data_IF_724886367655
#
_entry.id   IF_724886367655
#
_cell.length_a   1.000
_cell.length_b   1.000
_cell.length_c   1.000
_cell.angle_alpha   90.00
_cell.angle_beta   90.00
_cell.angle_gamma   90.00
#
_symmetry.space_group_name_H-M   'P 1'
#
loop_
_entity.id
_entity.type
_entity.pdbx_description
1 polymer ?
#
# COMPACT_ATOMS: atom_id res chain seq x y z
N UNK A 1 -63.99 -5.21 -31.86
CA UNK A 1 -63.33 -4.13 -30.98
C UNK A 1 -61.74 -5.34 -31.14
N UNK A 2 -60.54 -4.43 -32.00
CA UNK A 2 -59.49 -5.50 -31.80
C UNK A 2 -58.53 -4.89 -30.81
N UNK A 3 -58.47 -5.67 -30.04
CA UNK A 3 -56.95 -5.18 -28.62
C UNK A 3 -55.89 -6.35 -29.40
N UNK A 4 -54.79 -5.49 -29.78
CA UNK A 4 -53.83 -5.44 -29.74
C UNK A 4 -52.61 -5.38 -28.98
N UNK A 5 -52.38 -7.05 -27.95
CA UNK A 5 -51.36 -6.40 -27.45
C UNK A 5 -49.92 -6.30 -27.43
N UNK A 6 -48.93 -5.38 -27.22
CA UNK A 6 -48.02 -5.17 -27.35
C UNK A 6 -47.01 -5.90 -26.47
N UNK A 7 -46.43 -6.79 -26.55
CA UNK A 7 -45.64 -7.25 -25.73
C UNK A 7 -44.32 -6.46 -25.18
N UNK A 8 -43.73 -5.65 -24.35
CA UNK A 8 -42.63 -5.01 -24.45
C UNK A 8 -41.75 -5.95 -23.72
N UNK A 9 -40.89 -6.29 -24.31
CA UNK A 9 -39.82 -7.12 -23.69
C UNK A 9 -38.70 -6.04 -22.86
N UNK A 10 -38.39 -6.41 -21.79
CA UNK A 10 -37.49 -5.91 -20.74
C UNK A 10 -35.87 -6.57 -20.93
N UNK A 11 -35.22 -5.74 -21.10
CA UNK A 11 -34.24 -6.62 -21.88
C UNK A 11 -33.16 -6.00 -19.87
N UNK A 12 -33.07 -7.04 -19.32
CA UNK A 12 -32.28 -6.90 -18.27
C UNK A 12 -31.13 -7.11 -18.70
N UNK A 13 -29.75 -6.42 -19.03
CA UNK A 13 -28.34 -6.59 -19.32
C UNK A 13 -27.95 -6.78 -17.83
N UNK A 14 -27.65 -7.86 -17.51
CA UNK A 14 -26.69 -8.75 -16.54
C UNK A 14 -25.15 -7.57 -16.95
N UNK A 15 -24.68 -6.79 -15.99
CA UNK A 15 -23.49 -6.47 -15.78
C UNK A 15 -22.48 -7.90 -15.95
N UNK A 16 -22.14 -8.45 -16.58
CA UNK A 16 -20.63 -9.28 -16.44
C UNK A 16 -19.53 -9.07 -15.69
N UNK A 17 -19.66 -8.84 -14.57
CA UNK A 17 -17.72 -8.30 -13.73
C UNK A 17 -16.78 -9.08 -14.69
N UNK A 18 -15.73 -7.83 -15.13
CA UNK A 18 -14.88 -8.11 -15.98
C UNK A 18 -14.12 -9.46 -14.91
N UNK A 19 -13.10 -9.99 -15.04
CA UNK A 19 -12.00 -11.42 -14.44
C UNK A 19 -11.33 -10.13 -14.15
N UNK A 20 -10.62 -10.35 -12.92
CA UNK A 20 -9.80 -9.30 -11.78
C UNK A 20 -8.35 -9.43 -13.13
N UNK A 21 -7.86 -8.43 -13.03
CA UNK A 21 -6.28 -8.94 -13.45
C UNK A 21 -5.34 -8.81 -12.46
N UNK A 22 -4.56 -10.02 -12.40
CA UNK A 22 -3.51 -9.84 -11.34
C UNK A 22 -2.61 -8.85 -11.33
N UNK A 23 -2.20 -8.17 -9.98
CA UNK A 23 -0.65 -6.85 -10.17
C UNK A 23 0.36 -7.86 -10.80
N UNK A 24 1.09 -7.16 -11.96
CA UNK A 24 2.24 -7.59 -12.67
C UNK A 24 3.55 -6.91 -11.86
N UNK A 25 4.49 -7.65 -11.61
CA UNK A 25 5.62 -7.44 -10.53
C UNK A 25 6.92 -7.88 -11.72
N UNK A 26 7.64 -6.99 -11.47
CA UNK A 26 9.36 -6.68 -12.26
C UNK A 26 9.98 -6.81 -10.45
N UNK A 27 11.15 -7.77 -10.61
CA UNK A 27 12.17 -7.25 -9.43
C UNK A 27 13.34 -7.29 -10.13
N UNK A 28 14.41 -7.05 -9.52
CA UNK A 28 15.93 -7.06 -9.54
C UNK A 28 16.16 -5.94 -10.38
N UNK A 29 15.72 -4.68 -10.07
CA UNK A 29 15.94 -3.41 -10.25
C UNK A 29 16.79 -2.67 -9.03
N UNK A 30 17.40 -1.42 -9.82
CA UNK A 30 18.82 -1.02 -9.00
C UNK A 30 18.09 -0.18 -8.17
N UNK A 31 18.55 0.23 -6.76
CA UNK A 31 17.85 1.37 -5.73
C UNK A 31 17.47 2.12 -6.50
N UNK A 32 18.18 2.89 -7.06
CA UNK A 32 18.15 4.00 -7.98
C UNK A 32 16.96 4.04 -9.17
N UNK A 33 16.44 2.95 -9.73
CA UNK A 33 15.45 2.57 -10.22
C UNK A 33 13.77 2.53 -9.64
N UNK A 34 14.00 1.74 -8.48
CA UNK A 34 13.36 2.14 -7.69
C UNK A 34 12.50 3.55 -7.45
N UNK A 35 13.73 4.47 -6.84
CA UNK A 35 13.59 5.63 -6.23
C UNK A 35 12.74 6.34 -7.43
N UNK A 36 13.73 6.36 -8.61
CA UNK A 36 13.07 7.18 -9.59
C UNK A 36 11.41 6.46 -10.17
N UNK A 37 11.20 5.57 -9.97
CA UNK A 37 9.87 4.73 -10.71
C UNK A 37 8.60 5.92 -9.74
N UNK A 38 9.30 6.25 -8.03
CA UNK A 38 8.68 6.74 -7.19
C UNK A 38 8.79 8.09 -7.06
N UNK A 39 9.47 9.25 -7.29
CA UNK A 39 10.05 10.23 -7.95
C UNK A 39 8.79 10.76 -9.04
N UNK A 40 7.98 12.12 -8.33
CA UNK A 40 7.34 12.74 -9.06
C UNK A 40 7.92 14.48 -9.47
N UNK A 41 7.04 15.15 -10.05
CA UNK A 41 7.32 16.62 -10.04
C UNK A 41 7.85 17.44 -8.85
N UNK A 42 8.59 18.29 -9.51
CA UNK A 42 9.43 18.81 -8.23
C UNK A 42 10.70 18.87 -8.23
N UNK A 43 10.75 17.48 -7.40
CA UNK A 43 11.41 16.61 -6.81
C UNK A 43 12.45 15.77 -7.87
N UNK A 44 13.80 16.44 -7.32
CA UNK A 44 15.30 15.29 -7.95
C UNK A 44 15.77 14.37 -7.28
N UNK A 45 16.06 13.00 -7.37
CA UNK A 45 16.43 12.55 -6.71
C UNK A 45 17.97 11.81 -7.13
N UNK A 46 18.95 12.17 -6.37
CA UNK A 46 20.16 12.18 -6.38
C UNK A 46 21.39 11.16 -6.43
N UNK A 47 21.03 9.65 -5.59
CA UNK A 47 21.12 8.79 -5.46
C UNK A 47 20.28 7.93 -4.42
N UNK A 48 20.27 6.20 -4.28
CA UNK A 48 19.67 5.35 -3.84
C UNK A 48 20.55 4.48 -3.35
N UNK A 49 20.07 3.93 -2.31
CA UNK A 49 20.88 2.77 -1.77
C UNK A 49 19.29 1.85 -1.59
N UNK A 50 19.68 0.75 -1.60
CA UNK A 50 19.10 -0.42 -0.85
C UNK A 50 19.29 -1.87 0.19
N UNK A 51 19.17 -1.76 1.04
CA UNK A 51 19.36 -2.70 1.98
C UNK A 51 18.11 -4.03 2.32
N UNK A 52 18.54 -5.10 2.51
CA UNK A 52 17.89 -5.90 2.98
C UNK A 52 18.40 -7.14 3.63
N UNK A 53 19.07 -6.69 5.00
CA UNK A 53 20.29 -7.45 5.27
C UNK A 53 20.78 -8.53 4.85
N UNK A 54 21.13 -10.07 5.16
CA UNK A 54 21.73 -10.92 4.99
C UNK A 54 20.58 -11.95 3.68
N UNK A 55 19.56 -11.26 3.43
CA UNK A 55 18.46 -12.17 2.71
C UNK A 55 19.21 -12.53 1.39
N UNK A 56 18.94 -13.72 0.52
CA UNK A 56 19.21 -13.88 -0.82
C UNK A 56 18.09 -13.73 -1.68
N UNK A 57 16.68 -13.37 -1.15
CA UNK A 57 15.43 -13.02 -2.31
C UNK A 57 15.53 -12.32 -2.62
N UNK A 58 14.85 -11.89 -3.63
CA UNK A 58 14.47 -10.54 -4.62
C UNK A 58 13.43 -10.04 -3.60
N UNK A 59 13.60 -9.04 -2.57
CA UNK A 59 12.59 -8.66 -1.68
C UNK A 59 12.42 -6.92 -2.41
N UNK A 60 12.27 -6.92 -3.22
CA UNK A 60 11.91 -5.52 -4.44
C UNK A 60 11.47 -5.54 -5.05
N UNK A 61 10.94 -5.00 -6.09
CA UNK A 61 10.35 -4.56 -7.53
C UNK A 61 9.38 -3.38 -7.97
N UNK A 62 9.03 -3.20 -9.31
CA UNK A 62 8.08 -2.58 -9.65
C UNK A 62 6.90 -3.45 -9.82
N UNK A 63 5.98 -2.30 -9.90
CA UNK A 63 4.57 -2.97 -10.71
C UNK A 63 3.74 -2.31 -11.28
N UNK A 64 2.82 -2.78 -11.86
CA UNK A 64 1.55 -2.07 -13.11
C UNK A 64 0.55 -3.30 -12.76
N UNK A 65 -0.68 -2.90 -13.19
CA UNK A 65 -2.22 -3.30 -13.02
C UNK A 65 -2.39 -3.62 -11.90
N UNK A 66 -1.73 -2.78 -10.70
CA UNK A 66 -2.61 -2.90 -9.28
C UNK A 66 -3.93 -2.97 -9.14
N UNK A 67 -4.87 -1.96 -9.80
CA UNK A 67 -6.27 -1.44 -9.96
C UNK A 67 -7.30 -2.49 -8.96
N UNK A 68 -7.00 -3.79 -9.25
CA UNK A 68 -7.68 -5.00 -8.51
C UNK A 68 -6.89 -5.40 -7.08
N UNK A 69 -5.64 -4.86 -6.77
CA UNK A 69 -5.30 -5.28 -5.56
C UNK A 69 -4.93 -4.17 -4.62
N UNK A 70 -4.40 -2.99 -5.14
CA UNK A 70 -4.16 -1.45 -4.75
C UNK A 70 -4.74 -0.63 -5.11
N UNK A 71 -4.99 0.68 -4.06
CA UNK A 71 -5.25 1.78 -4.74
C UNK A 71 -5.11 2.41 -6.16
N UNK A 72 -4.30 2.10 -6.03
CA UNK A 72 -3.28 2.55 -7.58
C UNK A 72 -2.38 1.44 -8.38
N UNK A 73 -1.99 1.78 -9.48
CA UNK A 73 -2.39 1.08 -10.82
C UNK A 73 -0.80 0.96 -11.06
N UNK A 74 0.64 1.29 -10.45
CA UNK A 74 1.70 1.24 -10.95
C UNK A 74 2.29 1.81 -9.69
N UNK A 75 3.71 1.23 -9.69
CA UNK A 75 4.61 1.88 -8.42
C UNK A 75 5.38 1.06 -7.96
N UNK A 76 5.73 1.13 -7.06
CA UNK A 76 7.26 0.28 -6.48
C UNK A 76 6.88 -0.52 -5.56
N UNK A 77 7.40 -2.17 -4.87
CA UNK A 77 6.97 -2.95 -3.62
C UNK A 77 8.02 -3.22 -3.52
N UNK A 78 8.43 -3.01 -1.85
CA UNK A 78 9.50 -3.46 -0.87
C UNK A 78 8.79 -4.59 0.07
N UNK A 79 9.16 -5.49 -0.09
CA UNK A 79 8.44 -6.60 0.97
C UNK A 79 9.65 -7.57 1.46
N UNK A 80 9.47 -8.11 2.50
CA UNK A 80 10.41 -9.31 3.38
C UNK A 80 9.97 -10.69 2.90
N UNK A 81 9.25 -11.05 1.90
CA UNK A 81 9.28 -12.11 1.71
C UNK A 81 9.77 -12.25 -0.13
N UNK A 82 9.76 -12.67 -0.68
CA UNK A 82 10.32 -13.03 -2.06
C UNK A 82 9.05 -12.17 -3.18
N UNK A 83 9.63 -10.81 -3.74
CA UNK A 83 8.57 -10.18 -4.15
C UNK A 83 7.81 -10.79 -5.55
N UNK A 84 8.31 -12.18 -5.82
CA UNK A 84 7.07 -12.68 -7.07
C UNK A 84 6.02 -13.22 -6.66
N UNK A 85 6.10 -13.44 -4.86
CA UNK A 85 5.04 -14.03 -4.53
C UNK A 85 3.85 -12.59 -3.90
N UNK A 86 4.04 -11.37 -3.90
CA UNK A 86 2.76 -10.57 -4.42
C UNK A 86 2.21 -10.85 -5.00
N UNK A 87 2.07 -11.93 -6.16
CA UNK A 87 1.05 -12.55 -7.13
C UNK A 87 0.73 -13.76 -6.99
N UNK A 88 0.91 -14.18 -5.74
CA UNK A 88 -0.08 -15.28 -5.25
C UNK A 88 -1.33 -15.06 -4.59
N UNK A 89 -2.14 -16.00 -4.54
CA UNK A 89 -3.22 -16.19 -3.83
C UNK A 89 -3.08 -15.60 -2.05
N UNK A 90 -3.88 -15.64 -1.82
CA UNK A 90 -4.05 -14.46 -0.55
C UNK A 90 -5.41 -15.67 0.47
N UNK A 91 -4.79 -16.20 1.95
CA UNK A 91 -5.19 -16.98 3.20
C UNK A 91 -4.48 -18.36 2.37
N UNK A 92 -3.57 -18.34 1.72
CA UNK A 92 -2.84 -19.48 1.39
C UNK A 92 -1.60 -20.05 2.47
N UNK A 93 -1.63 -19.07 3.22
CA UNK A 93 -0.26 -19.26 4.30
C UNK A 93 0.91 -19.79 3.95
N UNK A 94 1.50 -18.85 2.35
CA UNK A 94 2.53 -19.94 2.21
C UNK A 94 3.70 -19.96 3.27
N UNK A 95 4.14 -20.93 3.76
CA UNK A 95 4.91 -21.51 5.41
C UNK A 95 6.42 -20.48 4.17
N UNK A 96 6.98 -19.99 4.04
CA UNK A 96 8.20 -19.67 3.26
C UNK A 96 9.09 -20.39 3.19
N UNK A 97 9.71 -21.56 2.13
CA UNK A 97 10.48 -22.11 2.49
C UNK A 97 11.90 -21.18 2.65
N UNK A 98 12.01 -20.34 3.96
CA UNK A 98 12.80 -19.27 3.48
C UNK A 98 13.27 -18.32 2.80
N UNK A 99 12.87 -17.18 3.05
CA UNK A 99 13.94 -15.86 3.57
C UNK A 99 15.31 -16.77 3.79
N UNK A 100 16.37 -17.00 3.48
CA UNK A 100 17.30 -17.37 3.94
C UNK A 100 17.95 -16.88 4.53
N UNK A 101 18.00 -15.84 5.60
CA UNK A 101 18.28 -14.93 6.49
C UNK A 101 17.94 -15.24 7.91
N UNK A 102 17.29 -15.67 8.08
CA UNK A 102 17.85 -15.91 9.63
C UNK A 102 19.01 -16.18 10.10
N UNK A 103 19.61 -14.78 10.42
CA UNK A 103 20.79 -14.74 10.80
C UNK A 103 20.27 -14.45 12.09
N UNK A 104 21.19 -14.47 13.36
CA UNK A 104 21.14 -13.97 14.88
C UNK A 104 21.62 -12.59 14.53
N UNK A 105 22.41 -12.16 13.63
CA UNK A 105 22.79 -11.15 12.97
C UNK A 105 22.07 -10.31 11.95
N UNK A 106 20.30 -10.86 11.53
CA UNK A 106 19.72 -9.80 11.05
C UNK A 106 18.46 -9.40 12.03
N UNK A 107 19.05 -9.68 13.67
CA UNK A 107 18.07 -8.74 14.38
C UNK A 107 18.63 -7.37 14.09
N UNK A 108 17.73 -6.20 13.45
CA UNK A 108 17.94 -5.33 13.76
C UNK A 108 17.62 -4.56 14.75
N UNK A 109 18.59 -3.92 15.71
CA UNK A 109 18.45 -3.23 16.97
C UNK A 109 19.10 -1.28 16.35
N UNK A 110 19.35 -1.49 15.23
CA UNK A 110 19.07 -0.31 14.15
C UNK A 110 19.32 -0.38 12.84
N UNK A 111 18.57 -0.27 11.74
CA UNK A 111 18.63 -0.13 10.16
C UNK A 111 18.99 1.62 10.82
N UNK A 112 20.79 1.54 10.22
CA UNK A 112 21.28 2.86 10.15
C UNK A 112 21.46 3.38 8.68
N UNK A 113 20.22 4.34 8.91
CA UNK A 113 19.98 4.90 7.68
C UNK A 113 20.82 6.56 7.53
N UNK A 114 21.20 7.53 6.53
CA UNK A 114 22.09 8.72 6.87
C UNK A 114 21.21 9.56 7.46
N UNK A 115 19.84 9.31 7.70
CA UNK A 115 18.86 9.95 8.28
C UNK A 115 18.54 9.82 9.81
N UNK A 116 19.31 8.66 10.34
CA UNK A 116 19.16 8.21 12.06
C UNK A 116 18.79 6.97 12.21
N UNK A 117 19.02 6.47 13.26
CA UNK A 117 18.90 5.15 13.56
C UNK A 117 16.80 4.79 13.65
N UNK A 118 17.12 3.81 12.73
CA UNK A 118 15.51 3.24 12.75
C UNK A 118 15.14 2.23 13.64
N UNK A 119 14.37 2.36 14.20
CA UNK A 119 13.36 1.88 15.83
C UNK A 119 12.98 1.32 15.06
N UNK A 120 12.38 0.01 14.09
CA UNK A 120 12.01 -1.18 14.72
C UNK A 120 12.91 -2.42 14.85
N UNK A 121 12.52 -2.20 16.76
CA UNK A 121 13.06 -3.27 17.45
C UNK A 121 12.81 -4.45 17.16
N UNK A 122 13.99 -5.66 17.46
CA UNK A 122 13.74 -7.59 17.11
C UNK A 122 13.19 -7.21 15.64
N UNK A 123 13.21 -7.06 14.67
CA UNK A 123 13.25 -7.47 13.22
C UNK A 123 13.99 -8.43 12.80
N UNK A 124 13.63 -9.49 12.31
CA UNK A 124 14.11 -10.70 12.02
C UNK A 124 14.06 -10.67 10.26
N UNK A 125 13.56 -10.01 9.50
CA UNK A 125 13.60 -9.93 8.36
C UNK A 125 13.45 -8.49 7.93
N UNK A 126 13.76 -7.78 6.90
CA UNK A 126 13.28 -6.42 6.39
C UNK A 126 13.99 -6.10 4.80
N UNK A 127 13.27 -4.44 4.07
CA UNK A 127 13.85 -4.41 3.20
C UNK A 127 13.63 -3.13 3.15
N UNK A 128 14.97 -2.07 2.96
CA UNK A 128 15.12 -0.90 3.25
C UNK A 128 15.32 0.19 1.94
N UNK A 129 14.71 1.00 1.83
CA UNK A 129 14.75 1.95 0.11
C UNK A 129 15.42 3.31 0.78
N UNK A 130 16.28 3.67 1.03
CA UNK A 130 17.10 4.99 0.90
C UNK A 130 17.57 5.87 -0.24
N UNK A 131 16.91 6.80 -0.27
CA UNK A 131 17.64 7.87 -1.18
C UNK A 131 17.67 9.45 -0.94
N UNK A 132 18.63 10.18 -1.58
CA UNK A 132 18.57 11.72 -1.43
C UNK A 132 18.01 12.29 -2.19
N UNK A 133 17.05 13.29 -1.94
CA UNK A 133 16.19 13.87 -2.64
C UNK A 133 16.36 15.47 -2.47
N UNK A 134 16.44 16.68 -3.44
CA UNK A 134 16.51 18.10 -3.66
C UNK A 134 15.03 18.57 -4.31
N UNK A 135 14.68 19.61 -4.28
CA UNK A 135 13.63 20.57 -4.53
C UNK A 135 14.37 20.73 -6.21
N UNK A 136 13.65 20.26 -6.83
CA UNK A 136 14.38 21.16 -8.39
C UNK A 136 14.31 22.42 -8.87
N UNK A 137 12.96 23.21 -8.13
CA UNK A 137 12.92 24.54 -7.89
C UNK A 137 12.50 25.42 -6.90
N UNK A 138 13.94 25.63 -6.25
CA UNK A 138 13.80 25.88 -4.46
C UNK A 138 13.05 26.81 -4.27
N UNK A 139 12.79 27.84 -5.01
CA UNK A 139 12.27 29.25 -5.47
C UNK A 139 10.15 28.88 -5.61
N UNK A 140 10.37 27.72 -5.52
CA UNK A 140 8.99 27.44 -5.88
C UNK A 140 7.62 27.30 -4.40
N UNK A 141 6.81 28.17 -4.57
CA UNK A 141 6.01 28.66 -2.71
C UNK A 141 5.65 26.73 -2.87
N UNK A 142 5.44 25.43 -3.54
CA UNK A 142 5.26 24.21 -2.82
C UNK A 142 6.59 23.74 -2.20
N UNK A 143 7.93 24.39 -2.89
CA UNK A 143 9.02 23.42 -2.43
C UNK A 143 9.08 23.45 -1.02
N UNK A 144 9.46 22.50 0.04
CA UNK A 144 9.95 22.27 1.33
C UNK A 144 8.39 21.85 1.65
N UNK A 145 7.14 21.24 0.55
CA UNK A 145 6.61 20.01 0.82
C UNK A 145 7.10 18.74 -0.29
N UNK A 146 6.60 18.16 0.70
CA UNK A 146 6.43 16.85 0.06
C UNK A 146 5.43 15.48 0.03
N UNK A 147 4.21 15.31 -0.49
CA UNK A 147 3.79 14.20 -0.74
C UNK A 147 3.99 12.59 -1.39
N UNK A 148 3.12 11.71 -1.38
CA UNK A 148 3.03 10.58 -1.80
C UNK A 148 2.08 9.71 -1.31
N UNK A 149 1.46 8.71 -1.91
CA UNK A 149 0.23 7.43 -1.39
C UNK A 149 1.14 6.19 -1.24
N UNK A 150 0.73 5.86 -0.16
CA UNK A 150 1.58 4.06 -0.51
C UNK A 150 0.15 3.21 0.56
N UNK A 151 0.20 2.19 0.44
CA UNK A 151 -0.39 1.08 1.17
C UNK A 151 0.26 -0.09 2.15
N UNK A 152 0.20 -0.10 2.82
CA UNK A 152 0.65 -1.18 3.48
C UNK A 152 0.26 -3.23 3.88
N UNK A 153 0.66 -4.06 3.66
CA UNK A 153 -0.27 -5.27 3.69
C UNK A 153 1.11 -6.27 4.14
N UNK A 154 0.51 -7.18 4.31
CA UNK A 154 0.86 -8.60 5.46
C UNK A 154 -0.41 -9.50 5.38
N UNK A 155 0.66 -10.58 5.68
CA UNK A 155 0.08 -12.21 5.19
C UNK A 155 -0.32 -12.32 6.72
N UNK A 156 0.23 -11.71 8.44
CA UNK A 156 -0.23 -12.04 9.57
C UNK A 156 -1.69 -11.45 9.91
N UNK A 157 -2.49 -10.61 8.62
CA UNK A 157 -3.30 -10.51 9.07
C UNK A 157 -4.67 -11.58 8.69
N UNK A 158 -5.46 -11.70 9.50
CA UNK A 158 -6.06 -10.94 10.47
C UNK A 158 -5.68 -11.56 11.64
N UNK A 159 -4.74 -13.20 11.92
CA UNK A 159 -5.38 -13.99 12.89
C UNK A 159 -3.64 -13.42 13.84
N UNK A 160 -3.07 -12.73 13.59
CA UNK A 160 -1.94 -12.38 14.46
C UNK A 160 -2.34 -10.85 15.28
N UNK A 161 -3.23 -10.14 14.80
CA UNK A 161 -3.38 -8.64 15.53
C UNK A 161 -3.46 -8.99 17.22
N UNK A 162 -2.84 -8.19 17.66
CA UNK A 162 -2.44 -7.76 19.00
C UNK A 162 -1.64 -8.81 19.34
N UNK A 163 -0.88 -9.49 19.28
CA UNK A 163 0.29 -10.41 19.78
C UNK A 163 2.11 -9.94 19.25
N UNK A 164 2.82 -10.25 20.11
CA UNK A 164 3.79 -9.76 19.75
C UNK A 164 4.74 -10.22 18.22
N UNK A 165 4.38 -10.39 17.11
CA UNK A 165 4.21 -10.47 15.84
C UNK A 165 3.59 -9.45 14.99
N UNK A 166 4.40 -8.50 14.77
CA UNK A 166 3.80 -6.94 14.36
C UNK A 166 4.47 -6.71 13.53
N UNK A 167 4.67 -6.87 12.12
CA UNK A 167 4.63 -6.43 10.67
C UNK A 167 4.47 -4.51 10.33
N UNK A 168 6.00 -4.23 10.45
CA UNK A 168 5.76 -2.77 10.68
C UNK A 168 6.04 -2.07 9.44
N UNK A 169 6.06 -0.89 8.92
CA UNK A 169 6.35 -0.25 8.39
C UNK A 169 6.89 1.33 8.26
N UNK A 170 7.82 2.06 8.32
CA UNK A 170 7.94 3.20 9.15
C UNK A 170 8.60 3.89 7.62
N UNK A 171 8.83 4.68 7.24
CA UNK A 171 9.32 5.61 6.50
C UNK A 171 9.28 7.44 6.66
N UNK A 172 10.89 7.70 7.22
CA UNK A 172 11.74 8.55 7.32
C UNK A 172 11.73 9.64 6.42
N UNK A 173 11.21 10.75 7.04
CA UNK A 173 11.82 11.99 6.31
C UNK A 173 13.03 12.55 6.94
N UNK A 174 14.41 12.46 7.13
CA UNK A 174 15.37 13.15 7.76
C UNK A 174 15.49 12.91 9.34
N UNK A 175 15.05 10.97 8.89
CA UNK A 175 14.86 10.59 10.53
C UNK A 175 13.40 10.59 10.89
N UNK A 176 12.87 11.75 10.38
CA UNK A 176 11.62 11.45 11.53
C UNK A 176 10.64 10.78 10.75
N UNK A 177 9.62 9.66 11.52
CA UNK A 177 8.53 8.93 10.92
C UNK A 177 7.77 9.45 10.46
N UNK A 178 7.32 9.48 9.47
CA UNK A 178 6.47 10.15 8.56
C UNK A 178 4.95 9.13 7.77
N UNK A 179 5.34 7.82 8.16
CA UNK A 179 4.79 6.18 7.77
C UNK A 179 4.02 6.08 8.83
N UNK A 180 2.44 6.67 8.93
CA UNK A 180 2.05 6.56 10.18
C UNK A 180 0.21 6.73 9.63
N UNK A 181 -0.62 5.98 10.36
CA UNK A 181 -1.39 6.35 9.83
C UNK A 181 -2.74 7.50 9.54
N UNK A 182 -2.11 8.37 9.86
CA UNK A 182 -2.61 9.90 9.33
C UNK A 182 -1.91 10.39 8.47
N UNK A 183 -0.81 9.93 8.03
CA UNK A 183 -0.06 10.11 6.58
C UNK A 183 0.94 11.31 7.32
N UNK A 184 1.15 11.72 8.95
CA UNK A 184 2.52 12.86 9.27
C UNK A 184 2.85 12.49 10.76
N UNK A 185 3.69 13.45 10.69
CA UNK A 185 4.63 13.08 12.25
C UNK A 185 3.87 12.87 13.45
N UNK A 186 4.04 12.34 14.44
CA UNK A 186 2.76 11.71 15.66
C UNK A 186 1.49 11.79 15.39
N UNK A 187 1.37 10.27 14.10
CA UNK A 187 0.53 9.90 13.71
C UNK A 187 1.22 8.15 14.81
N UNK A 188 0.15 7.29 14.87
CA UNK A 188 0.52 6.00 14.89
C UNK A 188 1.32 5.34 13.68
N UNK A 189 1.93 4.70 14.25
CA UNK A 189 2.88 3.86 13.30
C UNK A 189 2.37 3.09 12.17
N UNK A 190 2.24 2.57 11.30
CA UNK A 190 1.91 1.63 10.17
C UNK A 190 2.37 0.33 10.36
N UNK A 191 1.50 -0.08 11.66
CA UNK A 191 1.33 -1.64 11.38
C UNK A 191 0.20 -2.72 11.84
N UNK A 192 0.32 -3.80 11.45
CA UNK A 192 -0.73 -4.76 12.08
C UNK A 192 -1.80 -4.57 13.46
N UNK A 193 -1.10 -4.15 14.27
CA UNK A 193 -1.49 -3.80 15.78
C UNK A 193 -2.20 -2.41 15.30
N UNK A 194 -1.42 -1.49 14.73
CA UNK A 194 -2.22 -0.16 14.42
C UNK A 194 -3.48 0.00 13.86
N UNK A 195 -3.43 -0.77 12.72
CA UNK A 195 -4.52 -1.13 11.58
C UNK A 195 -4.81 -2.69 11.54
N UNK A 196 -6.43 -2.18 11.71
CA UNK A 196 -6.77 -3.37 11.87
C UNK A 196 -8.24 -3.25 12.02
N UNK A 197 -9.13 -4.44 12.23
CA UNK A 197 -10.46 -4.01 12.18
C UNK A 197 -11.07 -3.60 13.55
N UNK A 198 -10.29 -3.47 14.47
CA UNK A 198 -10.81 -2.70 15.83
C UNK A 198 -9.96 -1.39 16.03
N UNK A 199 -8.64 -1.09 15.63
CA UNK A 199 -8.09 0.09 15.56
C UNK A 199 -7.72 0.69 14.16
N UNK A 200 -8.08 1.73 13.82
CA UNK A 200 -8.18 2.52 12.85
C UNK A 200 -9.12 1.96 11.69
N UNK A 201 -9.78 1.35 12.03
CA UNK A 201 -10.36 0.00 10.99
C UNK A 201 -11.28 0.81 10.06
N UNK A 202 -11.41 2.16 9.63
CA UNK A 202 -11.45 2.87 8.17
C UNK A 202 -10.17 2.61 7.53
N UNK A 203 -9.09 2.29 7.75
CA UNK A 203 -7.52 1.77 6.89
C UNK A 203 -7.66 0.98 6.90
N UNK A 204 -8.45 -0.34 7.48
CA UNK A 204 -8.21 -1.52 6.96
C UNK A 204 -8.88 -2.55 6.04
N UNK A 205 -8.54 -3.45 5.09
CA UNK A 205 -8.73 -4.30 3.84
C UNK A 205 -8.32 -5.15 4.15
N UNK A 206 -9.54 -5.99 4.38
CA UNK A 206 -9.25 -7.46 4.73
C UNK A 206 -9.42 -8.32 3.63
N UNK A 207 -8.31 -9.18 2.95
CA UNK A 207 -8.57 -9.89 1.82
C UNK A 207 -8.34 -11.94 2.36
N UNK A 208 -9.02 -12.09 3.66
CA UNK A 208 -9.24 -13.36 3.75
C UNK A 208 -10.58 -13.77 4.38
N UNK A 209 -11.09 -14.68 4.39
CA UNK A 209 -12.35 -15.05 4.82
C UNK A 209 -11.84 -15.39 6.09
N UNK A 210 -13.10 -14.81 7.11
CA UNK A 210 -12.16 -14.57 8.57
C UNK A 210 -13.83 -15.20 9.68
N UNK A 211 -14.04 -15.05 10.78
CA UNK A 211 -15.08 -15.50 11.74
C UNK A 211 -15.73 -14.09 12.24
N UNK A 212 -14.87 -12.94 12.48
CA UNK A 212 -15.10 -12.01 13.09
C UNK A 212 -15.91 -10.97 11.85
N UNK A 213 -16.20 -11.61 10.61
CA UNK A 213 -17.80 -10.81 10.14
C UNK A 213 -16.92 -9.81 9.36
N UNK A 214 -15.19 -9.44 9.03
CA UNK A 214 -15.16 -8.57 8.33
C UNK A 214 -15.11 -9.00 7.18
N UNK A 215 -15.59 -8.18 5.78
CA UNK A 215 -15.58 -8.67 4.45
C UNK A 215 -14.53 -8.87 3.53
N UNK A 216 -14.50 -10.22 3.29
CA UNK A 216 -13.17 -10.27 2.13
C UNK A 216 -13.47 -9.45 1.03
N UNK A 217 -12.36 -8.73 1.01
CA UNK A 217 -12.24 -7.94 -0.51
C UNK A 217 -11.89 -8.76 -1.93
N UNK A 218 -11.26 -10.13 -1.50
CA UNK A 218 -10.91 -10.58 -2.63
C UNK A 218 -10.00 -9.67 -3.63
N UNK A 219 -8.79 -9.01 -3.19
CA UNK A 219 -7.93 -8.57 -3.57
C UNK A 219 -6.68 -9.50 -4.58
N UNK A 220 -6.36 -9.01 -5.76
CA UNK A 220 -5.39 -10.01 -6.48
C UNK A 220 -4.08 -9.75 -6.66
N UNK A 221 -3.93 -10.31 -5.15
CA UNK A 221 -2.63 -10.53 -4.69
C UNK A 221 -2.26 -11.33 -3.81
N UNK A 222 -1.13 -11.64 -3.28
CA UNK A 222 -0.82 -12.35 -1.91
C UNK A 222 -1.04 -12.16 -0.50
N UNK A 223 -1.33 -11.18 -0.30
CA UNK A 223 -1.24 -10.94 1.01
C UNK A 223 -2.75 -10.92 1.84
N UNK A 224 -3.00 -11.37 3.25
CA UNK A 224 -4.22 -11.44 3.59
C UNK A 224 -5.13 -10.47 4.35
N UNK A 225 -4.55 -9.04 4.19
CA UNK A 225 -4.45 -7.80 4.13
C UNK A 225 -4.12 -7.10 3.85
N UNK A 226 -4.38 -5.79 3.64
CA UNK A 226 -3.51 -4.33 3.70
C UNK A 226 -4.50 -3.01 4.39
N UNK A 227 -3.64 -1.99 4.32
CA UNK A 227 -4.52 -0.44 4.61
C UNK A 227 -4.89 -0.27 3.04
N UNK A 228 -5.59 0.71 3.44
CA UNK A 228 -6.23 1.62 2.32
C UNK A 228 -5.10 2.81 1.99
N UNK A 229 -5.15 3.58 0.92
CA UNK A 229 -4.36 4.45 0.63
C UNK A 229 -3.94 5.19 1.97
N UNK A 230 -2.86 5.73 2.53
CA UNK A 230 -2.51 6.50 3.08
C UNK A 230 -1.57 7.38 2.39
N UNK A 231 -2.27 8.98 2.47
CA UNK A 231 -1.33 9.88 1.80
C UNK A 231 -0.62 10.18 2.98
N UNK A 232 0.95 10.50 2.69
CA UNK A 232 2.17 11.08 3.49
C UNK A 232 1.83 12.48 2.77
N UNK A 233 2.23 13.18 3.79
CA UNK A 233 2.35 15.00 4.04
C UNK A 233 3.05 15.57 4.72
N UNK A 234 4.56 15.73 3.93
CA UNK A 234 5.35 16.66 4.78
C UNK A 234 5.26 17.99 4.45
N UNK A 235 5.86 18.63 5.24
CA UNK A 235 6.20 20.24 5.09
C UNK A 235 7.15 20.98 5.66
N UNK A 236 6.87 22.24 5.49
CA UNK A 236 8.34 23.07 6.52
C UNK A 236 10.02 22.28 6.01
N UNK A 237 9.73 21.33 4.62
CA UNK A 237 11.50 20.90 4.48
C UNK A 237 12.64 22.27 4.29
N UNK A 238 13.37 22.45 4.21
CA UNK A 238 14.27 23.66 3.81
C UNK A 238 14.55 23.66 2.13
N UNK A 239 14.01 24.21 1.34
CA UNK A 239 13.91 24.18 -0.06
C UNK A 239 14.80 24.15 -0.81
N UNK A 240 16.21 24.88 -0.14
CA UNK A 240 17.49 24.72 -0.59
C UNK A 240 18.16 23.61 0.09
N UNK A 241 18.07 22.94 0.72
CA UNK A 241 18.82 21.75 1.53
C UNK A 241 18.67 20.23 0.33
N UNK A 242 19.71 19.66 0.54
CA UNK A 242 19.27 17.96 0.31
C UNK A 242 18.75 17.49 2.05
N UNK A 243 17.78 16.28 1.45
CA UNK A 243 17.00 15.94 2.78
C UNK A 243 17.14 14.36 2.10
N UNK A 244 16.67 13.79 3.26
CA UNK A 244 17.07 12.34 2.96
C UNK A 244 15.30 11.46 3.39
N UNK A 245 14.99 10.76 2.37
CA UNK A 245 13.90 9.44 2.40
C UNK A 245 14.02 7.81 2.65
N UNK A 246 13.52 7.45 3.67
CA UNK A 246 13.57 6.12 3.84
C UNK A 246 12.70 5.18 3.90
N UNK A 247 12.40 4.28 2.76
CA UNK A 247 11.57 3.68 3.38
C UNK A 247 11.39 2.05 3.56
N UNK A 248 10.80 1.47 5.16
CA UNK A 248 11.08 0.68 5.76
C UNK A 248 10.13 -0.52 6.00
N UNK A 249 10.20 -1.80 5.69
CA UNK A 249 9.24 -2.62 6.49
C UNK A 249 10.09 -3.62 6.49
N UNK A 250 9.40 -4.24 7.27
CA UNK A 250 9.84 -5.43 8.43
C UNK A 250 9.05 -6.58 9.29
N UNK A 251 9.56 -7.46 8.98
CA UNK A 251 8.53 -8.80 10.43
C UNK A 251 9.49 -8.60 11.24
N UNK A 252 8.56 -8.68 12.77
CA UNK A 252 8.91 -7.89 13.88
C UNK A 252 8.79 -9.18 14.28
N UNK A 253 9.85 -9.93 15.04
CA UNK A 253 9.54 -11.13 16.00
C UNK A 253 9.67 -12.15 15.43
N UNK A 254 8.92 -12.65 13.87
CA UNK A 254 9.10 -13.39 13.55
C UNK A 254 9.53 -13.48 11.95
N UNK A 255 10.01 -14.43 11.24
CA UNK A 255 10.28 -14.30 9.40
C UNK A 255 9.29 -15.27 9.08
N UNK A 256 8.28 -15.46 9.01
CA UNK A 256 7.13 -16.87 8.84
C UNK A 256 6.50 -16.50 7.94
N UNK A 257 6.03 -15.02 7.51
CA UNK A 257 4.68 -14.76 7.29
C UNK A 257 5.41 -13.25 6.99
N UNK A 258 5.06 -13.11 5.21
CA UNK A 258 5.63 -11.79 4.64
C UNK A 258 4.59 -10.60 4.71
N UNK A 259 5.33 -9.61 5.23
CA UNK A 259 4.50 -8.57 4.62
C UNK A 259 5.46 -7.25 3.58
N UNK A 260 4.84 -6.62 3.15
CA UNK A 260 4.83 -5.14 1.97
C UNK A 260 4.53 -3.82 2.08
N UNK A 261 5.45 -3.27 1.87
CA UNK A 261 4.75 -1.72 1.72
C UNK A 261 4.89 -1.61 -0.49
N UNK A 262 3.54 -0.92 -0.47
CA UNK A 262 3.26 -0.51 -1.68
C UNK A 262 3.52 0.93 -2.02
N UNK A 263 4.09 1.47 -2.63
CA UNK A 263 4.52 3.38 -2.78
C UNK A 263 4.00 3.32 -4.51
N UNK A 264 2.97 4.08 -4.38
CA UNK A 264 2.10 4.79 -5.73
C UNK A 264 3.76 5.68 -6.53
N UNK A 265 3.80 5.24 -8.02
CA UNK A 265 4.63 6.01 -8.74
C UNK A 265 4.21 7.07 -9.01
N UNK A 266 5.64 7.74 -9.29
CA UNK A 266 5.18 9.29 -9.36
C UNK A 266 4.89 9.98 -8.35
N UNK A 267 4.32 9.73 -7.07
CA UNK A 267 3.28 10.31 -5.87
C UNK A 267 4.42 10.85 -5.46
N UNK A 268 5.92 10.95 -5.18
CA UNK A 268 6.89 11.49 -4.37
C UNK A 268 6.92 12.60 -5.41
N UNK A 269 6.83 14.09 -4.55
CA UNK A 269 6.42 15.16 -5.38
C UNK A 269 5.97 16.05 -4.59
N UNK A 270 6.10 17.49 -5.15
CA UNK A 270 5.47 18.95 -4.18
C UNK A 270 4.12 18.64 -4.50
N UNK A 271 3.45 18.55 -5.79
CA UNK A 271 1.85 18.43 -5.70
C UNK A 271 1.36 17.52 -4.55
N UNK A 272 0.03 18.09 -4.48
CA UNK A 272 -0.93 17.37 -3.50
C UNK A 272 -0.89 15.84 -4.18
N UNK A 273 -1.29 15.27 -2.68
CA UNK A 273 -1.44 13.95 -2.82
C UNK A 273 -2.73 13.31 -3.69
N UNK A 274 -2.56 12.55 -4.40
CA UNK A 274 -3.55 12.18 -5.34
C UNK A 274 -5.02 11.38 -4.52
N UNK A 275 -6.47 11.70 -4.76
CA UNK A 275 -7.23 11.35 -4.38
C UNK A 275 -7.23 9.97 -4.10
N UNK A 276 -7.60 9.55 -2.85
CA UNK A 276 -7.61 7.92 -2.33
C UNK A 276 -8.83 7.30 -3.35
N UNK A 277 -8.93 6.21 -3.78
CA UNK A 277 -9.63 5.71 -4.98
C UNK A 277 -9.97 4.56 -4.30
N UNK A 278 -9.85 4.25 -2.75
CA UNK A 278 -9.94 3.35 -1.95
C UNK A 278 -11.56 2.88 -1.66
N UNK A 279 -12.22 4.13 -1.98
CA UNK A 279 -13.70 4.42 -1.59
C UNK A 279 -14.89 3.94 -2.64
N UNK A 280 -15.24 2.79 -2.67
CA UNK A 280 -16.38 2.19 -3.23
C UNK A 280 -17.52 3.24 -3.00
N UNK A 281 -17.97 4.64 -3.87
CA UNK A 281 -19.22 5.31 -2.96
C UNK A 281 -20.26 4.28 -3.27
N UNK A 282 -20.70 4.65 -2.09
CA UNK A 282 -22.06 3.70 -1.48
C UNK A 282 -22.85 3.68 -2.75
N UNK A 283 -23.38 2.75 -3.07
CA UNK A 283 -23.55 2.72 -4.86
C UNK A 283 -24.96 3.65 -4.97
N UNK A 284 -24.41 4.99 -4.90
CA UNK A 284 -25.13 6.39 -5.14
C UNK A 284 -26.64 6.02 -6.39
N UNK A 285 -25.60 5.32 -7.81
CA UNK A 285 -25.98 5.63 -8.90
C UNK A 285 -26.78 4.31 -9.09
N UNK A 286 -26.70 3.32 -8.27
CA UNK A 286 -27.38 1.90 -7.97
C UNK A 286 -29.02 2.24 -7.49
N UNK A 287 -28.63 2.89 -6.00
CA UNK A 287 -30.07 3.01 -5.46
C UNK A 287 -30.86 4.27 -6.81
N UNK A 288 -30.34 5.28 -7.11
CA UNK A 288 -30.81 6.63 -8.12
C UNK A 288 -31.55 6.01 -9.18
N UNK A 289 -31.06 4.61 -9.80
CA UNK A 289 -31.53 4.16 -11.01
C UNK A 289 -32.91 2.99 -10.34
N UNK A 290 -32.87 2.97 -9.32
CA UNK A 290 -33.90 1.35 -9.25
C UNK A 290 -35.40 2.42 -7.69
N UNK A 291 -34.60 3.72 -7.44
CA UNK A 291 -35.86 4.94 -6.59
C UNK A 291 -36.43 5.36 -8.40
N UNK A 292 -35.43 5.63 -9.64
CA UNK A 292 -36.70 6.19 -10.57
C UNK A 292 -37.35 5.35 -11.18
N UNK A 293 -36.67 3.74 -11.62
CA UNK A 293 -37.79 2.91 -11.70
C UNK A 293 -39.15 2.59 -11.01
N UNK A 294 -38.93 2.85 -9.62
CA UNK A 294 -39.75 2.67 -8.59
C UNK A 294 -41.45 3.16 -8.74
N UNK A 295 -40.75 4.94 -8.35
CA UNK A 295 -41.71 6.03 -9.09
C UNK A 295 -41.86 5.88 -10.52
N UNK A 296 -41.31 5.18 -11.17
CA UNK A 296 -42.08 5.44 -12.72
C UNK A 296 -43.13 4.26 -12.77
N UNK A 297 -42.96 3.60 -11.90
CA UNK A 297 -44.32 2.43 -11.71
C UNK A 297 -45.48 2.76 -10.72
N UNK A 298 -45.20 3.89 -9.68
CA UNK A 298 -46.30 4.03 -8.89
C UNK A 298 -46.79 5.26 -9.46
N UNK A 299 -46.73 6.09 -10.96
CA UNK A 299 -46.97 6.85 -11.63
C UNK A 299 -48.39 6.44 -12.35
N UNK A 300 -48.42 4.99 -12.97
CA UNK A 300 -49.37 4.70 -13.84
C UNK A 300 -50.61 3.87 -13.23
N UNK A 301 -50.84 4.05 -12.16
CA UNK A 301 -51.99 3.50 -11.09
C UNK A 301 -53.02 5.02 -11.09
#
# INVERSE_FOLDING_TARGET
MDVRGSLLALSVAAALAAPASAISVSGNETALDLASQIAGSGITITGATYDKGASATVQSGTFTGGSDALPFDTGIVLTTGNVAQVTDTAGQNYTETRGDGFSPDDNISTVTGSGGTLAILNSTDYASLEFTFTFTNPTDPSAGNVNFAFAFASEEYIDFIGTGFNDEFQLLINGTNVGTTTGQAGGDTVNINNVNDQVNSSLYVNNVANTNGIPNANLAFGFDGRTAQINAFISGLDPFASHTAQFVVADVFDEQLDSAVFISGGTFSVDAPPTATDVPAPGALGLLGVGLLAMGRLRRR
#
